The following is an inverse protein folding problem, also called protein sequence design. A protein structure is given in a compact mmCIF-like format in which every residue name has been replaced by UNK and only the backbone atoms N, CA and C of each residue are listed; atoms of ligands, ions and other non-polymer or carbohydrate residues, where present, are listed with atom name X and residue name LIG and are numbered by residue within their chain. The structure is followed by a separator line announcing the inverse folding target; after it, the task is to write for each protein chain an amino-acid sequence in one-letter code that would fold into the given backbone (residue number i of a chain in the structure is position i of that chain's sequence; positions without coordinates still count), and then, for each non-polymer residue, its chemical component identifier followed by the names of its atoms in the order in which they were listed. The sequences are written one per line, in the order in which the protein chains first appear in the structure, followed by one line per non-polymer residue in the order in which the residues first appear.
data_IF_598948919549
#
_entry.id   IF_598948919549
#
_cell.length_a   1.000
_cell.length_b   1.000
_cell.length_c   1.000
_cell.angle_alpha   90.00
_cell.angle_beta   90.00
_cell.angle_gamma   90.00
#
_symmetry.space_group_name_H-M   'P 1'
#
loop_
_entity.id
_entity.type
_entity.pdbx_description
1 polymer ?
#
# COMPACT_ATOMS: atom_id res chain seq x y z
N UNK A 1 8.06 -13.61 -1.85
CA UNK A 1 7.87 -11.85 -1.88
C UNK A 1 6.86 -11.42 -2.38
N UNK A 2 6.22 -10.26 -1.16
CA UNK A 2 5.01 -9.71 -1.34
C UNK A 2 5.36 -8.15 -2.40
N UNK A 3 5.11 -8.36 -3.55
CA UNK A 3 5.07 -6.99 -3.81
C UNK A 3 3.75 -5.49 -3.83
N UNK A 4 4.79 -4.42 -3.42
CA UNK A 4 4.10 -3.54 -3.09
C UNK A 4 4.14 -1.87 -3.72
N UNK A 5 3.15 -1.59 -4.14
CA UNK A 5 2.85 -0.52 -4.89
C UNK A 5 1.99 0.52 -3.80
N UNK A 6 2.32 1.98 -4.01
CA UNK A 6 2.20 2.78 -3.65
C UNK A 6 1.53 3.85 -4.77
N UNK A 7 0.09 4.06 -4.30
CA UNK A 7 -0.41 5.30 -5.04
C UNK A 7 -0.62 6.55 -4.33
N UNK A 8 0.19 7.39 -5.22
CA UNK A 8 0.44 9.18 -4.65
C UNK A 8 0.37 10.20 -4.66
N UNK A 9 0.26 11.52 -4.44
CA UNK A 9 -0.01 12.43 -5.06
C UNK A 9 1.62 12.95 -5.11
N UNK A 10 2.32 13.16 -6.08
CA UNK A 10 3.39 13.90 -6.19
C UNK A 10 3.78 14.65 -5.19
N UNK A 11 2.71 15.60 -4.61
CA UNK A 11 2.80 16.69 -3.62
C UNK A 11 3.21 16.29 -1.98
N UNK A 12 2.59 14.55 -2.21
CA UNK A 12 3.49 13.84 -0.82
C UNK A 12 4.92 13.20 -1.34
N UNK A 13 5.50 13.14 -1.98
CA UNK A 13 6.84 12.15 -2.38
C UNK A 13 7.68 12.22 -1.21
N UNK A 14 7.96 13.70 -0.62
CA UNK A 14 8.74 13.75 0.63
C UNK A 14 8.43 12.76 1.60
N UNK A 15 6.86 12.28 1.87
CA UNK A 15 6.35 11.74 3.09
C UNK A 15 6.34 10.23 2.53
N UNK A 16 6.32 9.56 0.86
CA UNK A 16 6.62 8.36 0.60
C UNK A 16 7.69 7.89 0.90
N UNK A 17 8.94 8.91 0.37
CA UNK A 17 10.48 8.24 0.29
C UNK A 17 10.50 8.23 2.01
N UNK A 18 10.03 8.58 2.88
CA UNK A 18 10.45 8.30 4.61
C UNK A 18 9.93 7.42 4.86
N UNK A 19 8.35 6.77 4.20
CA UNK A 19 7.71 5.57 4.62
C UNK A 19 8.59 4.39 3.47
N UNK A 20 9.11 4.58 2.93
CA UNK A 20 10.31 4.07 1.79
C UNK A 20 11.42 3.59 2.46
N UNK A 21 11.84 4.20 3.55
CA UNK A 21 13.26 4.24 4.38
C UNK A 21 12.43 2.96 5.51
N UNK A 22 11.19 3.36 6.09
CA UNK A 22 10.85 2.08 7.13
C UNK A 22 10.97 1.30 6.57
N UNK A 23 10.31 0.94 5.21
CA UNK A 23 10.52 -0.08 5.27
C UNK A 23 11.80 -1.10 4.43
N UNK A 24 12.52 -0.39 4.64
CA UNK A 24 14.00 -1.15 4.46
C UNK A 24 14.61 -2.12 4.83
N UNK A 25 13.58 -2.27 6.24
CA UNK A 25 14.41 -3.66 7.41
C UNK A 25 13.47 -4.83 6.56
N UNK A 26 12.04 -4.54 5.66
CA UNK A 26 11.23 -5.58 5.27
C UNK A 26 12.15 -6.41 3.92
N UNK A 27 12.40 -5.14 3.15
CA UNK A 27 12.88 -5.38 1.98
C UNK A 27 14.12 -5.83 2.58
N UNK A 28 15.45 -5.83 3.40
CA UNK A 28 16.31 -6.19 3.42
C UNK A 28 16.00 -8.05 3.98
N UNK A 29 14.82 -8.19 4.73
CA UNK A 29 14.50 -9.94 4.92
C UNK A 29 13.87 -10.18 3.94
N UNK A 30 13.85 -9.96 2.54
CA UNK A 30 12.87 -10.56 2.00
C UNK A 30 11.65 -10.58 1.55
N UNK A 31 10.98 -10.43 2.80
CA UNK A 31 9.35 -9.89 2.62
C UNK A 31 8.97 -9.25 2.08
N UNK A 32 8.96 -8.03 1.32
CA UNK A 32 8.56 -7.13 0.45
C UNK A 32 9.84 -6.47 -0.08
N UNK A 33 8.99 -6.04 -1.60
CA UNK A 33 9.91 -5.26 -3.03
C UNK A 33 8.30 -4.24 -3.29
N UNK A 34 9.50 -3.09 -3.37
CA UNK A 34 8.30 -1.99 -3.59
C UNK A 34 8.79 -1.42 -5.05
N UNK A 35 7.83 -0.99 -5.58
CA UNK A 35 8.21 -0.28 -6.90
C UNK A 35 7.37 0.92 -7.06
N UNK A 36 8.73 2.46 -7.60
CA UNK A 36 8.30 3.37 -7.68
C UNK A 36 8.44 3.93 -9.02
N UNK A 37 8.16 4.81 -9.78
CA UNK A 37 7.97 5.37 -10.96
C UNK A 37 9.41 6.09 -10.91
N UNK A 38 10.31 5.78 -10.77
CA UNK A 38 11.29 6.48 -10.44
C UNK A 38 12.35 4.86 -11.78
N UNK A 39 11.77 4.09 -11.27
CA UNK A 39 12.44 2.59 -12.33
C UNK A 39 11.70 2.66 -13.80
N UNK A 40 11.19 3.77 -14.04
CA UNK A 40 10.38 3.92 -15.37
C UNK A 40 11.86 4.72 -16.34
N UNK A 41 12.40 4.03 -17.26
CA UNK A 41 13.44 4.40 -18.32
C UNK A 41 12.62 5.80 -19.34
N UNK A 42 13.42 6.71 -19.55
CA UNK A 42 12.97 7.50 -20.76
C UNK A 42 12.68 6.97 -21.83
N UNK A 43 11.31 7.12 -22.23
CA UNK A 43 11.18 7.11 -23.31
C UNK A 43 9.77 5.84 -23.15
N UNK A 44 9.73 5.03 -22.42
CA UNK A 44 8.61 4.52 -21.87
C UNK A 44 7.17 5.03 -21.32
N UNK A 45 6.09 4.55 -21.66
CA UNK A 45 4.88 4.90 -21.42
C UNK A 45 4.46 5.17 -19.84
N UNK A 46 4.76 6.35 -18.73
CA UNK A 46 4.74 5.99 -17.71
C UNK A 46 3.49 5.86 -17.23
N UNK A 47 1.62 6.14 -17.67
CA UNK A 47 0.81 5.56 -17.38
C UNK A 47 0.50 4.06 -17.50
N UNK A 48 1.46 3.76 -18.31
CA UNK A 48 1.25 2.28 -18.84
C UNK A 48 2.15 0.99 -17.92
N UNK A 49 3.28 1.93 -17.29
CA UNK A 49 4.10 1.24 -16.07
C UNK A 49 3.29 1.56 -14.60
N UNK A 50 2.81 2.39 -14.48
CA UNK A 50 2.34 2.35 -13.49
C UNK A 50 1.02 1.65 -13.22
N UNK A 51 -0.09 1.48 -14.72
CA UNK A 51 -1.30 0.43 -14.84
C UNK A 51 -0.75 -1.01 -14.60
N UNK A 52 0.45 -1.65 -15.64
CA UNK A 52 0.98 -2.79 -15.03
C UNK A 52 1.34 -3.26 -13.87
N UNK A 53 1.88 -2.36 -12.79
CA UNK A 53 2.27 -2.32 -11.37
C UNK A 53 1.09 -2.29 -10.64
N UNK A 54 0.37 -1.73 -10.76
CA UNK A 54 -1.20 -1.60 -9.76
C UNK A 54 -1.76 -3.17 -10.19
N UNK A 55 -1.82 -3.54 -11.48
CA UNK A 55 -2.57 -4.90 -11.16
C UNK A 55 -1.59 -5.90 -11.07
N UNK A 56 -0.70 -5.95 -10.94
CA UNK A 56 -0.12 -7.44 -10.24
C UNK A 56 0.32 -6.96 -8.84
N UNK A 57 0.59 -5.75 -8.40
CA UNK A 57 0.86 -5.59 -6.77
C UNK A 57 0.04 -6.52 -6.05
N UNK A 58 0.89 -7.16 -4.63
CA UNK A 58 -0.03 -7.96 -3.88
C UNK A 58 -0.32 -6.91 -2.88
N UNK A 59 0.02 -5.79 -2.48
CA UNK A 59 -0.54 -5.03 -1.27
C UNK A 59 -0.24 -3.32 -2.75
N UNK A 60 -1.33 -2.66 -2.25
CA UNK A 60 -1.62 -0.98 -2.79
C UNK A 60 -1.72 -0.46 -1.30
N UNK A 61 -0.92 0.39 -1.36
CA UNK A 61 -0.75 1.24 -0.19
C UNK A 61 -1.34 2.84 -0.80
N UNK A 62 -2.70 3.23 -0.21
CA UNK A 62 -2.83 4.46 -0.76
C UNK A 62 -2.95 5.19 -0.12
N UNK A 63 -1.57 6.30 0.01
CA UNK A 63 -1.14 6.98 1.03
C UNK A 63 -2.21 8.88 0.90
N UNK A 64 -3.09 8.68 1.58
CA UNK A 64 -4.03 9.95 1.78
C UNK A 64 -3.72 10.75 2.14
N UNK A 65 -4.56 11.67 1.27
CA UNK A 65 -4.17 13.67 1.57
C UNK A 65 -4.90 14.51 0.39
N UNK A 66 -5.32 15.57 1.09
CA UNK A 66 -6.13 16.04 0.36
C UNK A 66 -5.46 16.52 -0.62
N UNK A 67 -4.32 16.30 -1.35
CA UNK A 67 -3.84 16.21 -2.50
C UNK A 67 -3.79 14.85 -3.27
N UNK A 68 -4.29 13.83 -2.73
CA UNK A 68 -4.59 12.60 -2.89
C UNK A 68 -5.64 12.74 -3.32
N UNK A 69 -6.51 12.77 -2.88
CA UNK A 69 -8.04 13.13 -3.37
C UNK A 69 -8.30 13.66 -4.26
N UNK A 70 -7.59 14.95 -4.60
CA UNK A 70 -7.71 16.05 -5.59
C UNK A 70 -7.32 15.36 -7.06
N UNK A 71 -6.12 14.49 -6.75
CA UNK A 71 -5.48 13.93 -8.10
C UNK A 71 -6.58 13.11 -8.90
N UNK A 72 -6.86 13.45 -10.30
CA UNK A 72 -7.87 13.20 -10.58
C UNK A 72 -7.42 11.36 -11.09
N UNK A 73 -5.97 11.64 -11.15
CA UNK A 73 -4.92 10.26 -11.70
C UNK A 73 -5.25 8.68 -10.75
N UNK A 74 -4.93 9.86 -9.68
CA UNK A 74 -4.70 8.68 -8.32
C UNK A 74 -5.80 8.19 -8.14
N UNK A 75 -6.97 9.50 -7.53
CA UNK A 75 -8.75 8.90 -7.10
C UNK A 75 -9.87 8.06 -8.25
N UNK A 76 -9.27 8.21 -9.47
CA UNK A 76 -10.21 7.69 -10.26
C UNK A 76 -9.94 6.35 -11.16
N UNK A 77 -8.74 6.76 -11.20
CA UNK A 77 -7.73 5.42 -11.98
C UNK A 77 -7.35 4.00 -11.20
N UNK A 78 -6.23 4.64 -10.45
CA UNK A 78 -5.81 4.07 -9.26
C UNK A 78 -6.60 3.04 -8.22
N UNK A 79 -7.19 4.50 -8.03
CA UNK A 79 -8.52 3.96 -6.74
C UNK A 79 -9.21 2.53 -7.73
N UNK A 80 -9.94 3.10 -8.65
CA UNK A 80 -10.48 2.01 -8.62
C UNK A 80 -10.27 0.53 -8.82
N UNK A 81 -9.19 0.57 -10.06
CA UNK A 81 -8.38 -0.58 -10.32
C UNK A 81 -8.20 -1.38 -8.85
N UNK A 82 -7.55 -0.46 -7.87
CA UNK A 82 -6.95 -0.76 -6.77
C UNK A 82 -8.70 -1.52 -5.65
N UNK A 83 -9.82 -1.27 -5.73
CA UNK A 83 -10.60 -1.44 -5.17
C UNK A 83 -11.21 -2.42 -5.59
N UNK A 84 -11.06 -2.86 -6.90
CA UNK A 84 -11.54 -4.05 -8.07
C UNK A 84 -10.71 -5.19 -7.40
N UNK A 85 -9.68 -5.14 -7.51
CA UNK A 85 -8.64 -6.21 -6.90
C UNK A 85 -8.79 -6.71 -6.09
N UNK A 86 -8.92 -5.78 -4.43
CA UNK A 86 -9.79 -5.79 -3.24
C UNK A 86 -10.28 -6.89 -3.20
N UNK A 87 -11.67 -6.22 -3.69
CA UNK A 87 -13.00 -7.10 -3.74
C UNK A 87 -13.02 -8.55 -3.96
N UNK A 88 -12.18 -8.27 -5.23
CA UNK A 88 -11.57 -10.08 -6.41
C UNK A 88 -10.64 -10.84 -4.73
N UNK A 89 -9.88 -9.87 -4.12
CA UNK A 89 -8.75 -10.78 -3.49
C UNK A 89 -7.80 -11.07 -4.44
N UNK A 90 -7.19 -10.30 -5.04
CA UNK A 90 -6.67 -10.53 -6.11
C UNK A 90 -5.07 -9.82 -5.10
N UNK A 91 -5.56 -8.42 -4.41
CA UNK A 91 -4.45 -7.83 -3.63
C UNK A 91 -5.53 -7.52 -2.38
N UNK A 92 -4.04 -6.59 -1.40
CA UNK A 92 -4.92 -6.02 -0.64
C UNK A 92 -4.63 -4.54 -0.48
N UNK A 93 -5.72 -3.45 -0.05
CA UNK A 93 -5.47 -2.41 -0.26
C UNK A 93 -5.74 -1.73 1.01
N UNK A 94 -4.50 -1.00 1.67
CA UNK A 94 -4.16 -0.71 2.50
C UNK A 94 -3.92 1.04 2.98
N UNK A 95 -5.08 2.19 3.67
CA UNK A 95 -5.21 3.15 3.09
C UNK A 95 -4.22 3.62 4.55
N UNK A 96 -3.17 4.66 4.09
CA UNK A 96 -2.61 5.38 4.91
C UNK A 96 -2.75 6.61 4.99
N UNK A 97 -2.58 7.12 6.47
CA UNK A 97 -3.60 8.63 6.02
C UNK A 97 -2.30 9.56 6.27
N UNK A 98 -1.69 10.25 5.61
CA UNK A 98 -0.65 10.78 5.70
C UNK A 98 -1.03 12.12 6.57
N UNK A 99 -1.94 13.19 5.84
CA UNK A 99 -1.72 14.58 6.47
C UNK A 99 -3.95 14.28 6.88
N UNK A 100 -4.19 15.03 7.67
CA UNK A 100 -5.31 15.30 7.95
C UNK A 100 -6.57 15.26 6.68
N UNK A 101 -7.78 15.09 6.62
CA UNK A 101 -8.43 14.97 5.48
C UNK A 101 -9.86 14.41 5.84
N UNK A 102 -10.79 14.45 5.18
CA UNK A 102 -12.06 14.44 4.71
C UNK A 102 -11.88 12.50 3.94
N UNK A 103 -12.05 11.98 4.30
CA UNK A 103 -11.21 10.58 3.65
C UNK A 103 -12.44 9.21 4.04
N UNK A 104 -13.57 9.69 5.16
CA UNK A 104 -14.36 8.47 5.31
C UNK A 104 -15.35 8.12 5.08
N UNK A 105 -15.79 9.18 4.04
CA UNK A 105 -16.77 8.65 3.02
C UNK A 105 -17.04 9.09 1.31
N UNK A 106 -15.13 8.53 1.75
CA UNK A 106 -15.26 7.62 0.26
C UNK A 106 -14.91 6.30 -0.13
N UNK A 107 -14.87 6.19 -1.37
CA UNK A 107 -14.72 4.35 -1.62
C UNK A 107 -14.43 3.81 -0.87
N UNK A 108 -12.85 4.18 -0.56
CA UNK A 108 -11.66 3.26 0.65
C UNK A 108 -11.83 3.67 1.81
N UNK A 109 -13.22 4.84 2.30
CA UNK A 109 -13.05 4.79 3.65
C UNK A 109 -13.47 3.73 4.38
N UNK A 110 -13.69 2.61 4.03
CA UNK A 110 -14.19 1.36 4.63
C UNK A 110 -13.62 0.52 5.25
N UNK A 111 -12.17 0.72 4.41
CA UNK A 111 -11.17 -0.02 4.51
C UNK A 111 -10.64 -0.31 5.71
N UNK A 112 -9.80 -0.75 6.40
CA UNK A 112 -9.02 -0.31 7.64
C UNK A 112 -7.77 -0.05 7.15
N UNK A 113 -7.78 1.32 7.88
CA UNK A 113 -6.32 1.85 7.75
C UNK A 113 -4.97 1.01 8.21
N UNK A 114 -3.72 2.02 8.01
CA UNK A 114 -2.86 0.91 8.41
C UNK A 114 -2.53 1.39 9.77
N UNK A 115 -3.17 2.91 9.96
CA UNK A 115 -2.89 3.36 11.69
C UNK A 115 -4.07 3.13 12.22
N UNK A 116 -3.78 3.25 13.92
CA UNK A 116 -4.95 2.98 14.81
C UNK A 116 -5.64 4.29 14.08
N UNK A 117 -7.32 4.24 14.18
CA UNK A 117 -8.31 4.62 14.16
C UNK A 117 -7.94 5.67 12.74
N UNK A 118 -7.38 5.16 11.96
CA UNK A 118 -7.20 6.24 10.73
C UNK A 118 -6.29 7.62 11.27
N UNK A 119 -5.45 7.71 11.98
CA UNK A 119 -4.75 8.99 12.65
C UNK A 119 -3.54 9.35 11.38
N UNK A 120 -3.83 10.58 10.93
CA UNK A 120 -2.91 10.82 10.25
C UNK A 120 -1.50 10.95 10.67
N UNK A 121 -0.82 10.26 9.90
CA UNK A 121 0.86 10.11 10.28
C UNK A 121 1.60 11.21 10.97
N UNK A 122 0.86 12.49 10.43
CA UNK A 122 2.00 14.01 10.65
C UNK A 122 1.12 13.82 12.12
N UNK A 123 0.18 13.36 12.73
CA UNK A 123 -0.42 13.99 14.08
C UNK A 123 0.42 12.68 15.23
N UNK A 124 0.92 11.88 14.85
CA UNK A 124 1.63 11.18 15.72
C UNK A 124 2.73 12.35 16.43
N UNK A 125 3.86 11.91 17.64
CA UNK A 125 4.58 12.70 18.17
C UNK A 125 6.12 12.59 17.24
N UNK A 126 5.98 11.86 16.34
CA UNK A 126 7.38 11.95 15.76
C UNK A 126 6.90 11.37 14.13
N UNK A 127 7.43 11.82 12.96
CA UNK A 127 6.76 11.19 11.83
C UNK A 127 7.38 9.23 11.76
N UNK A 128 8.38 9.22 12.87
CA UNK A 128 8.91 8.21 13.12
C UNK A 128 7.93 6.98 13.32
N UNK A 129 6.98 7.26 14.34
CA UNK A 129 6.07 7.04 15.22
C UNK A 129 4.90 6.68 14.32
N UNK A 130 4.62 7.14 13.70
CA UNK A 130 3.36 7.13 12.33
C UNK A 130 3.87 5.92 11.23
N UNK A 131 4.91 6.31 10.99
CA UNK A 131 5.36 5.16 10.19
C UNK A 131 5.65 3.58 10.78
N UNK A 132 5.93 3.38 11.69
CA UNK A 132 6.03 2.51 12.41
C UNK A 132 5.17 1.89 12.37
N UNK A 133 3.96 2.40 12.79
CA UNK A 133 2.37 1.62 12.80
C UNK A 133 2.26 1.05 11.41
N UNK A 134 2.48 1.93 10.59
CA UNK A 134 2.26 1.39 9.27
C UNK A 134 3.68 0.77 8.89
N UNK A 135 4.33 0.32 9.23
CA UNK A 135 5.45 -0.69 8.67
C UNK A 135 4.68 -2.05 9.38
N UNK A 136 4.20 -1.87 10.75
CA UNK A 136 3.30 -2.87 11.06
C UNK A 136 2.39 -3.81 10.63
N UNK A 137 1.46 -2.70 10.01
CA UNK A 137 0.10 -3.21 9.42
C UNK A 137 0.77 -3.64 8.15
N UNK A 138 1.58 -3.63 7.70
CA UNK A 138 2.41 -3.70 6.45
C UNK A 138 2.61 -5.19 6.57
N UNK A 139 3.86 -5.38 7.38
CA UNK A 139 4.52 -6.48 8.20
C UNK A 139 3.35 -7.63 8.07
N UNK A 140 2.21 -7.42 8.91
CA UNK A 140 1.09 -8.48 8.94
C UNK A 140 0.36 -8.91 8.37
N UNK A 141 0.03 -7.65 6.77
CA UNK A 141 -0.57 -8.25 5.70
C UNK A 141 0.55 -8.89 4.71
N UNK A 142 1.85 -8.67 4.81
CA UNK A 142 2.74 -9.54 4.20
C UNK A 142 2.69 -10.71 4.52
N UNK A 143 2.78 -11.14 5.72
CA UNK A 143 2.89 -12.27 6.99
C UNK A 143 1.56 -13.14 6.28
N UNK A 144 0.78 -12.47 6.31
CA UNK A 144 -0.66 -13.02 5.92
C UNK A 144 -0.63 -13.82 4.68
N UNK A 145 -0.67 -12.92 4.10
CA UNK A 145 -0.28 -13.08 2.68
C UNK A 145 0.33 -14.15 1.89
N UNK A 146 2.21 -14.33 2.91
CA UNK A 146 2.80 -14.93 2.23
C UNK A 146 2.34 -16.60 2.88
N UNK A 147 1.60 -16.67 4.33
CA UNK A 147 1.25 -17.97 4.62
C UNK A 147 0.01 -18.51 3.75
N UNK A 148 -0.80 -17.78 3.22
CA UNK A 148 -2.18 -18.06 2.23
C UNK A 148 -1.07 -18.72 1.28
N UNK A 149 0.09 -18.47 0.25
CA UNK A 149 0.63 -19.12 -0.61
C UNK A 149 1.33 -19.85 -0.31
N UNK A 150 2.16 -20.12 0.62
CA UNK A 150 2.37 -21.25 1.14
C UNK A 150 2.04 -22.38 1.82
N UNK A 151 0.72 -22.34 1.95
CA UNK A 151 0.02 -23.25 2.93
C UNK A 151 -0.95 -23.73 2.13
N UNK A 152 -1.43 -24.57 1.08
CA UNK A 152 -2.88 -24.67 0.46
C UNK A 152 -3.89 -25.28 1.17
N UNK A 153 -4.87 -24.92 0.99
CA UNK A 153 -5.50 -25.34 1.93
C UNK A 153 -5.61 -27.01 2.58
N UNK A 154 -5.49 -27.75 0.84
CA UNK A 154 -5.78 -29.15 1.13
C UNK A 154 -4.00 -29.98 2.26
N UNK A 155 -3.04 -29.14 1.79
CA UNK A 155 -2.08 -29.71 2.76
C UNK A 155 -1.88 -29.03 4.15
N UNK A 156 -2.54 -27.86 4.40
CA UNK A 156 -2.52 -27.45 5.71
C UNK A 156 -3.20 -28.13 6.77
N UNK A 157 -4.30 -28.85 5.86
CA UNK A 157 -5.01 -29.64 7.13
C UNK A 157 -3.98 -31.31 6.99
N UNK A 158 -3.45 -31.58 6.38
CA UNK A 158 -2.68 -32.68 6.39
C UNK A 158 -1.34 -32.32 7.34
N UNK A 159 -0.48 -31.50 7.01
CA UNK A 159 0.58 -30.97 7.91
C UNK A 159 -0.02 -30.71 9.18
N UNK A 160 -0.96 -30.52 9.80
CA UNK A 160 -1.82 -30.24 11.13
C UNK A 160 -1.75 -31.56 12.09
N UNK A 161 -2.24 -32.64 11.13
CA UNK A 161 -2.28 -33.87 11.01
C UNK A 161 -0.83 -35.03 12.19
#
# INVERSE_FOLDING_TARGET
MVTLFFSYSHKDEALRDELDKHLASLKHQGIIDTWHDRRIEAGEDWAKQIDGQLRTADIILLLVSADFIASRYCYDLEMKEALRRHEAREAKVIPVILRSCDWHDLPFGKLQAATRDGRAVVKFPTLDDGFLEVLQAIKAAAKSMHASCVTPPGYSANSSG
#
